data_IF_281940053962
#
_entry.id   IF_281940053962
#
_cell.length_a   1.000
_cell.length_b   1.000
_cell.length_c   1.000
_cell.angle_alpha   90.00
_cell.angle_beta   90.00
_cell.angle_gamma   90.00
#
_symmetry.space_group_name_H-M   'P 1'
#
loop_
_entity.id
_entity.type
_entity.pdbx_description
1 polymer ?
#
# COMPACT_ATOMS: atom_id res chain seq x y z
N UNK A 1 -37.20 25.40 -26.33
CA UNK A 1 -35.89 24.13 -26.34
C UNK A 1 -35.20 24.65 -24.90
N UNK A 2 -35.36 24.37 -24.00
CA UNK A 2 -34.87 24.68 -22.11
C UNK A 2 -35.32 23.55 -21.78
N UNK A 3 -35.41 22.24 -21.42
CA UNK A 3 -35.65 21.32 -21.01
C UNK A 3 -35.48 20.00 -20.82
N UNK A 4 -33.84 19.61 -21.30
CA UNK A 4 -33.38 18.70 -21.17
C UNK A 4 -31.76 18.69 -20.90
N UNK A 5 -31.29 19.67 -19.93
CA UNK A 5 -30.02 19.30 -19.33
C UNK A 5 -30.10 19.39 -17.86
N UNK A 6 -31.19 19.31 -17.18
CA UNK A 6 -31.31 18.83 -15.39
C UNK A 6 -31.61 17.50 -15.19
N UNK A 7 -31.41 16.38 -16.48
CA UNK A 7 -32.01 14.77 -15.97
C UNK A 7 -30.64 14.17 -16.05
N UNK A 8 -29.72 14.61 -17.14
CA UNK A 8 -28.10 14.01 -16.92
C UNK A 8 -27.37 13.79 -15.79
N UNK A 9 -27.62 14.87 -15.10
CA UNK A 9 -26.60 15.17 -13.75
C UNK A 9 -27.54 14.19 -12.78
N UNK A 10 -28.32 14.22 -12.47
CA UNK A 10 -29.10 12.83 -11.58
C UNK A 10 -28.56 11.85 -11.44
N UNK A 11 -28.55 11.23 -13.05
CA UNK A 11 -28.57 9.75 -13.50
C UNK A 11 -26.64 9.46 -12.64
N UNK A 12 -25.47 9.94 -12.98
CA UNK A 12 -24.75 9.93 -12.93
C UNK A 12 -24.12 9.85 -11.28
N UNK A 13 -24.97 10.59 -10.53
CA UNK A 13 -25.11 10.69 -8.90
C UNK A 13 -25.31 9.47 -8.23
N UNK A 14 -26.50 8.80 -8.93
CA UNK A 14 -27.39 7.28 -8.08
C UNK A 14 -26.87 6.28 -8.72
N UNK A 15 -25.90 6.50 -10.16
CA UNK A 15 -25.10 5.38 -10.27
C UNK A 15 -23.31 5.28 -9.58
N UNK A 16 -23.48 6.21 -9.07
CA UNK A 16 -21.78 5.99 -8.70
C UNK A 16 -22.50 5.70 -6.90
N UNK A 17 -23.12 6.42 -6.49
CA UNK A 17 -23.26 6.00 -5.04
C UNK A 17 -24.08 4.50 -5.37
N UNK A 18 -24.39 3.87 -6.02
CA UNK A 18 -25.13 2.30 -5.96
C UNK A 18 -23.60 1.83 -6.45
N UNK A 19 -23.01 1.97 -6.61
CA UNK A 19 -21.32 0.58 -7.55
C UNK A 19 -20.72 1.61 -5.85
N UNK A 20 -20.67 2.28 -5.44
CA UNK A 20 -19.69 2.57 -4.03
C UNK A 20 -20.82 1.36 -2.86
N UNK A 21 -21.83 1.76 -3.00
CA UNK A 21 -22.56 0.61 -1.63
C UNK A 21 -22.54 -0.64 -2.18
N UNK A 22 -22.76 -1.10 -3.26
CA UNK A 22 -22.37 -2.22 -3.74
C UNK A 22 -20.99 -3.23 -3.57
N UNK A 23 -20.14 -2.49 -4.13
CA UNK A 23 -18.58 -2.47 -3.38
C UNK A 23 -18.43 -2.54 -1.87
N UNK A 24 -18.50 -1.56 -1.10
CA UNK A 24 -18.44 -1.82 0.25
C UNK A 24 -19.02 -3.18 0.40
N UNK A 25 -20.58 -3.37 0.16
CA UNK A 25 -20.90 -4.57 0.52
C UNK A 25 -20.31 -5.70 0.06
N UNK A 26 -19.39 -5.76 -0.75
CA UNK A 26 -18.69 -6.99 -1.59
C UNK A 26 -17.39 -7.46 -0.50
N UNK A 27 -16.94 -5.97 0.05
CA UNK A 27 -15.76 -6.26 1.10
C UNK A 27 -16.44 -6.40 2.26
N UNK A 28 -17.60 -6.33 2.91
CA UNK A 28 -17.85 -6.64 4.18
C UNK A 28 -18.30 -7.87 3.77
N UNK A 29 -18.85 -8.82 2.78
CA UNK A 29 -19.22 -10.01 2.61
C UNK A 29 -17.71 -10.45 2.84
N UNK A 30 -16.77 -10.18 2.13
CA UNK A 30 -15.43 -11.25 2.51
C UNK A 30 -14.55 -11.06 3.87
N UNK A 31 -15.00 -9.95 4.34
CA UNK A 31 -14.61 -9.98 5.71
C UNK A 31 -15.29 -10.58 6.18
N UNK A 32 -16.42 -10.54 6.66
CA UNK A 32 -17.44 -11.76 7.06
C UNK A 32 -17.28 -13.30 6.32
N UNK A 33 -16.62 -13.57 5.75
CA UNK A 33 -16.21 -15.21 5.39
C UNK A 33 -14.76 -15.37 5.40
N UNK A 34 -14.15 -14.45 6.11
CA UNK A 34 -12.50 -14.81 6.78
C UNK A 34 -12.94 -15.09 8.12
N UNK A 35 -13.91 -14.19 8.76
CA UNK A 35 -14.24 -14.07 10.40
C UNK A 35 -14.52 -15.33 10.59
N UNK A 36 -15.21 -16.87 10.09
CA UNK A 36 -15.39 -18.29 10.06
C UNK A 36 -14.13 -18.64 9.86
N UNK A 37 -13.09 -18.53 9.00
CA UNK A 37 -11.93 -19.12 8.81
C UNK A 37 -10.69 -18.79 9.79
N UNK A 38 -10.65 -17.88 10.22
CA UNK A 38 -9.64 -17.30 10.58
C UNK A 38 -9.78 -17.01 12.72
N UNK A 39 -8.75 -16.74 13.25
CA UNK A 39 -8.92 -16.49 14.83
C UNK A 39 -9.67 -15.31 15.16
N UNK A 40 -10.53 -15.28 16.06
CA UNK A 40 -11.39 -13.80 16.07
C UNK A 40 -11.02 -12.60 16.25
N UNK A 41 -10.15 -12.73 17.22
CA UNK A 41 -9.30 -11.16 17.28
C UNK A 41 -8.24 -10.75 15.97
N UNK A 42 -7.81 -11.69 15.29
CA UNK A 42 -7.18 -11.28 14.31
C UNK A 42 -7.55 -10.63 12.95
N UNK A 43 -8.83 -11.84 12.93
CA UNK A 43 -10.10 -11.06 11.79
C UNK A 43 -10.71 -9.74 12.51
N UNK A 44 -11.06 -9.43 13.56
CA UNK A 44 -11.57 -8.36 14.24
C UNK A 44 -10.10 -6.95 13.86
N UNK A 45 -9.00 -7.61 14.05
CA UNK A 45 -8.27 -6.70 14.05
C UNK A 45 -7.66 -5.76 12.30
N UNK A 46 -8.12 -6.89 11.62
CA UNK A 46 -8.11 -6.54 10.36
C UNK A 46 -9.39 -6.04 9.77
N UNK A 47 -10.24 -5.87 10.13
CA UNK A 47 -11.75 -5.30 9.80
C UNK A 47 -11.44 -3.87 10.42
N UNK A 48 -10.91 -3.50 11.53
CA UNK A 48 -10.46 -2.48 12.46
C UNK A 48 -9.69 -1.46 11.86
N UNK A 49 -8.19 -2.50 11.12
CA UNK A 49 -7.58 -1.42 10.16
C UNK A 49 -8.37 -1.10 8.98
N UNK A 50 -8.90 -2.07 8.13
CA UNK A 50 -9.55 -1.50 7.02
C UNK A 50 -10.51 -0.09 7.20
N UNK A 51 -11.42 -0.33 7.95
CA UNK A 51 -12.65 0.68 8.49
C UNK A 51 -11.52 1.65 8.82
N UNK A 52 -10.16 2.04 9.25
CA UNK A 52 -9.81 3.35 9.88
C UNK A 52 -9.29 4.08 8.52
N UNK A 53 -9.10 3.47 7.45
CA UNK A 53 -8.50 4.15 6.37
C UNK A 53 -9.88 4.31 5.03
N UNK A 54 -10.33 5.25 5.15
CA UNK A 54 -11.80 4.76 3.59
C UNK A 54 -10.30 5.14 2.18
N UNK A 55 -9.58 5.48 2.15
CA UNK A 55 -8.61 5.27 0.90
C UNK A 55 -8.60 4.00 1.10
N UNK A 56 -7.82 2.99 1.73
CA UNK A 56 -7.41 1.86 2.05
C UNK A 56 -8.84 1.47 1.37
N UNK A 57 -9.80 1.04 2.34
CA UNK A 57 -11.18 0.72 2.20
C UNK A 57 -11.78 0.83 0.69
N UNK A 58 -11.71 2.10 -0.08
CA UNK A 58 -12.04 2.14 -1.45
C UNK A 58 -10.79 1.32 -2.22
N UNK A 59 -10.03 1.72 -2.23
CA UNK A 59 -8.99 0.64 -2.87
C UNK A 59 -8.89 -0.88 -3.09
N UNK A 60 -9.05 -1.41 -1.88
CA UNK A 60 -9.79 -2.61 -1.73
C UNK A 60 -10.99 -3.15 -2.84
N UNK A 61 -11.69 -2.40 -2.12
CA UNK A 61 -13.14 -2.75 -3.02
C UNK A 61 -12.90 -2.57 -4.68
N UNK A 62 -12.16 -1.31 -5.09
CA UNK A 62 -11.22 -1.61 -6.35
C UNK A 62 -11.02 -2.81 -6.47
N UNK A 63 -10.08 -3.25 -6.32
CA UNK A 63 -9.38 -4.48 -6.60
C UNK A 63 -10.27 -5.68 -6.44
N UNK A 64 -11.40 -5.73 -5.93
CA UNK A 64 -12.35 -6.78 -5.64
C UNK A 64 -13.47 -6.57 -6.98
N UNK A 65 -13.45 -5.35 -7.03
CA UNK A 65 -14.63 -5.36 -8.50
C UNK A 65 -13.66 -5.42 -9.72
N UNK A 66 -12.43 -5.84 -9.49
CA UNK A 66 -11.25 -5.63 -10.44
C UNK A 66 -11.08 -7.16 -10.97
N UNK A 67 -11.59 -7.80 -9.87
CA UNK A 67 -11.23 -9.70 -9.77
C UNK A 67 -9.53 -9.92 -8.65
N UNK A 68 -9.11 -9.13 -8.66
CA UNK A 68 -7.37 -9.10 -8.26
C UNK A 68 -7.79 -8.94 -6.74
N UNK A 69 -8.83 -9.40 -5.42
CA UNK A 69 -8.94 -9.84 -4.64
C UNK A 69 -10.21 -10.65 -4.48
N UNK A 70 -10.26 -11.65 -4.09
CA UNK A 70 -11.34 -12.16 -3.89
C UNK A 70 -11.63 -13.27 -2.87
N UNK A 71 -10.02 -12.97 -1.96
CA UNK A 71 -10.65 -13.71 -0.59
C UNK A 71 -9.02 -13.12 0.49
N UNK A 72 -9.57 -13.23 1.96
CA UNK A 72 -8.69 -13.07 2.78
C UNK A 72 -8.24 -14.22 3.01
N UNK A 73 -7.11 -14.57 3.38
CA UNK A 73 -6.84 -15.73 4.27
C UNK A 73 -5.98 -15.52 5.49
N UNK A 74 -6.47 -15.37 6.73
CA UNK A 74 -6.48 -14.55 7.71
C UNK A 74 -5.44 -15.88 8.47
N UNK A 75 -4.60 -15.90 9.50
CA UNK A 75 -3.97 -16.90 10.53
C UNK A 75 -3.42 -18.22 9.91
N UNK A 76 -3.07 -17.79 8.70
CA UNK A 76 -2.17 -19.54 8.22
C UNK A 76 -0.80 -19.47 8.99
N UNK A 77 -0.35 -20.50 9.02
CA UNK A 77 0.78 -21.14 9.21
C UNK A 77 2.40 -20.44 8.61
N UNK A 78 3.64 -19.81 9.00
CA UNK A 78 4.46 -19.68 8.40
C UNK A 78 5.02 -20.87 7.59
N UNK A 79 4.49 -21.96 7.80
CA UNK A 79 4.98 -23.08 6.63
C UNK A 79 4.01 -22.93 5.36
N UNK A 80 2.80 -22.80 5.46
CA UNK A 80 1.93 -22.19 4.17
C UNK A 80 2.25 -21.02 3.24
N UNK A 81 2.96 -20.39 3.56
CA UNK A 81 3.98 -18.95 3.38
C UNK A 81 4.70 -19.31 2.30
N UNK A 82 4.92 -19.22 1.19
CA UNK A 82 5.93 -19.66 0.01
C UNK A 82 6.92 -18.03 0.15
N UNK A 83 8.40 -18.25 1.17
CA UNK A 83 9.23 -17.40 0.95
C UNK A 83 8.31 -15.84 1.68
N UNK A 84 9.74 -15.38 2.58
CA UNK A 84 8.97 -14.12 3.63
C UNK A 84 9.24 -13.29 2.34
N UNK A 85 7.65 -13.02 1.78
CA UNK A 85 7.64 -10.93 1.84
C UNK A 85 7.81 -10.23 2.97
N UNK A 86 7.84 -8.96 2.53
CA UNK A 86 8.44 -8.03 3.94
C UNK A 86 7.77 -7.73 5.02
N UNK A 87 6.36 -8.36 4.57
CA UNK A 87 5.22 -8.40 5.98
C UNK A 87 5.15 -9.69 6.18
N UNK A 88 5.44 -10.47 5.59
CA UNK A 88 5.05 -12.14 6.30
C UNK A 88 3.94 -12.69 6.23
N UNK A 89 3.29 -11.77 4.76
CA UNK A 89 1.93 -11.94 4.60
C UNK A 89 2.49 -12.19 2.69
N UNK A 90 1.47 -12.46 1.74
CA UNK A 90 1.63 -13.22 0.41
C UNK A 90 0.30 -12.73 -0.42
N UNK A 91 0.37 -12.25 -1.54
CA UNK A 91 -0.61 -12.83 -2.88
C UNK A 91 -0.10 -14.15 -3.72
N UNK A 92 -1.62 -14.79 -3.64
CA UNK A 92 -1.19 -15.90 -4.45
C UNK A 92 -2.25 -15.75 -5.57
N UNK A 93 -2.80 -15.50 -6.49
CA UNK A 93 -3.54 -15.30 -7.48
C UNK A 93 -4.26 -14.01 -7.23
N UNK A 94 -5.49 -14.51 -6.55
CA UNK A 94 -6.46 -13.10 -5.95
C UNK A 94 -6.64 -13.31 -4.45
N UNK A 95 -5.89 -14.43 -3.85
CA UNK A 95 -6.17 -14.53 -2.68
C UNK A 95 -5.06 -13.82 -1.52
N UNK A 96 -5.19 -12.87 -0.72
CA UNK A 96 -4.45 -12.81 0.09
C UNK A 96 -4.10 -13.19 1.55
N UNK A 97 -3.16 -13.52 1.71
CA UNK A 97 -2.93 -14.08 2.86
C UNK A 97 -1.81 -14.10 3.72
N UNK A 98 -2.12 -13.99 4.86
CA UNK A 98 -1.33 -13.18 6.20
C UNK A 98 -1.60 -14.10 7.52
N UNK A 99 -0.09 -14.28 7.65
CA UNK A 99 0.34 -15.08 9.22
C UNK A 99 -0.63 -14.55 10.14
N UNK A 100 -0.73 -15.32 10.87
CA UNK A 100 -0.75 -14.75 12.47
C UNK A 100 -0.03 -14.26 13.19
N UNK A 101 1.14 -14.16 13.20
CA UNK A 101 1.92 -13.58 13.77
C UNK A 101 2.21 -11.90 13.52
N UNK A 102 1.71 -11.42 11.89
CA UNK A 102 1.76 -10.59 11.13
C UNK A 102 0.46 -9.96 11.89
N UNK A 103 -0.19 -10.12 11.66
CA UNK A 103 -1.76 -9.19 12.08
C UNK A 103 -1.88 -9.27 13.95
N UNK A 104 -1.32 -10.10 14.21
CA UNK A 104 -0.43 -9.67 15.75
C UNK A 104 0.64 -9.02 16.21
N UNK A 105 1.18 -8.86 15.74
CA UNK A 105 2.57 -7.78 15.65
C UNK A 105 2.63 -6.25 14.65
N UNK A 106 1.48 -6.35 14.28
CA UNK A 106 1.52 -4.75 13.45
C UNK A 106 0.70 -4.07 13.46
N UNK A 107 -0.37 -3.82 14.87
CA UNK A 107 -1.12 -3.47 15.78
C UNK A 107 -0.19 -1.58 15.50
N UNK A 108 -1.64 -0.88 16.10
CA UNK A 108 -1.09 0.28 16.52
C UNK A 108 0.39 0.25 17.25
N UNK A 109 1.49 0.81 17.34
CA UNK A 109 3.03 1.02 18.38
C UNK A 109 3.02 1.97 18.35
N UNK A 110 3.61 2.50 19.90
CA UNK A 110 4.64 3.21 20.05
C UNK A 110 5.73 2.92 20.29
N UNK A 111 6.68 3.33 19.63
CA UNK A 111 8.41 2.94 19.64
C UNK A 111 8.90 3.90 20.20
N UNK A 112 8.66 5.03 20.03
CA UNK A 112 9.26 6.13 21.06
C UNK A 112 8.72 6.54 22.12
N UNK A 113 9.27 6.72 23.40
CA UNK A 113 8.84 7.06 24.75
C UNK A 113 8.01 8.85 24.98
N UNK A 114 8.62 9.57 24.02
CA UNK A 114 7.79 10.88 23.77
C UNK A 114 6.36 10.67 23.47
N UNK A 115 5.78 10.63 24.74
CA UNK A 115 4.65 11.27 24.66
C UNK A 115 3.53 12.68 25.00
N UNK A 116 2.84 12.59 23.86
CA UNK A 116 1.87 14.45 23.84
C UNK A 116 0.49 13.65 23.93
N UNK A 117 -0.47 14.63 24.21
CA UNK A 117 -1.68 14.15 24.61
C UNK A 117 -3.02 14.05 23.18
N UNK A 118 -2.43 14.88 22.28
CA UNK A 118 -2.93 14.33 20.79
C UNK A 118 -2.13 13.65 20.00
N UNK A 119 -1.22 12.71 20.38
CA UNK A 119 -0.63 12.23 19.73
C UNK A 119 -1.49 10.51 18.84
N UNK A 120 -1.15 10.74 17.69
CA UNK A 120 -2.19 9.49 16.86
C UNK A 120 -1.15 8.86 16.47
N UNK A 121 -1.35 6.97 16.99
CA UNK A 121 -0.02 6.36 16.53
C UNK A 121 -0.45 5.32 15.03
N UNK A 122 0.62 5.10 14.21
CA UNK A 122 0.37 4.30 12.48
C UNK A 122 -0.48 3.45 13.15
N UNK A 123 -1.19 2.82 12.24
CA UNK A 123 -1.23 1.51 12.36
C UNK A 123 -0.78 1.12 11.19
N UNK A 124 0.23 -0.30 11.82
CA UNK A 124 0.91 -1.12 10.62
C UNK A 124 0.63 -1.82 9.96
N UNK A 125 -0.65 -2.12 10.34
CA UNK A 125 -1.15 -3.15 9.33
C UNK A 125 -1.95 -2.18 8.10
N UNK A 126 -2.46 -1.02 8.36
CA UNK A 126 -2.44 -0.19 7.31
C UNK A 126 -1.96 0.22 6.48
N UNK A 127 -0.62 0.67 6.85
CA UNK A 127 0.84 0.38 5.56
C UNK A 127 0.74 -0.95 5.14
N UNK A 128 1.11 -1.77 5.58
CA UNK A 128 1.18 -2.94 4.83
C UNK A 128 -0.36 -3.26 4.16
N UNK A 129 -1.12 -3.57 4.23
CA UNK A 129 -2.33 -3.55 3.02
C UNK A 129 -2.32 -2.33 2.26
N UNK A 130 -1.99 -0.85 1.87
CA UNK A 130 -2.00 0.07 1.30
C UNK A 130 -0.96 -0.16 -0.26
N UNK A 131 0.43 -0.94 0.99
CA UNK A 131 1.36 -1.21 -0.06
C UNK A 131 1.12 -2.66 -0.71
N UNK A 132 0.36 -3.71 -0.34
CA UNK A 132 -0.19 -4.74 -0.91
C UNK A 132 -1.15 -4.08 -2.39
N UNK A 133 -2.00 -3.42 -1.44
CA UNK A 133 -3.23 -2.83 -2.47
C UNK A 133 -2.06 -2.27 -3.90
N UNK A 134 -1.62 -1.13 -3.72
CA UNK A 134 -0.47 -0.81 -4.59
C UNK A 134 -0.22 -2.62 -5.82
N UNK A 135 0.72 -2.99 -5.07
CA UNK A 135 1.39 -3.67 -5.99
C UNK A 135 0.58 -4.64 -6.79
N UNK A 136 -0.80 -4.99 -5.86
CA UNK A 136 -1.76 -5.60 -7.04
C UNK A 136 -2.26 -5.41 -7.50
N UNK A 137 -2.34 -3.77 -7.64
CA UNK A 137 -2.72 -2.98 -8.63
C UNK A 137 -2.51 -2.68 -10.17
N UNK A 138 -0.78 -2.54 -9.86
CA UNK A 138 0.09 -2.72 -10.85
C UNK A 138 0.70 -3.72 -11.13
N UNK A 139 0.26 -5.14 -10.60
CA UNK A 139 1.04 -6.30 -10.51
C UNK A 139 0.95 -6.88 -12.45
N UNK A 140 0.33 -6.41 -13.02
CA UNK A 140 -0.03 -6.61 -14.40
C UNK A 140 1.07 -6.01 -15.15
N UNK A 141 0.83 -4.70 -15.37
CA UNK A 141 1.72 -3.49 -15.73
C UNK A 141 3.07 -3.84 -15.33
N UNK A 142 3.50 -4.09 -14.38
CA UNK A 142 4.64 -4.41 -13.64
C UNK A 142 5.57 -5.84 -14.78
N UNK A 143 4.61 -7.19 -14.39
CA UNK A 143 5.15 -7.67 -15.83
C UNK A 143 5.42 -7.97 -16.72
N UNK A 144 4.62 -6.86 -17.57
CA UNK A 144 4.20 -6.67 -18.89
C UNK A 144 5.91 -5.45 -19.16
N UNK A 145 6.32 -4.98 -18.25
CA UNK A 145 7.31 -4.31 -18.64
C UNK A 145 8.58 -5.15 -18.68
N UNK A 146 8.57 -6.03 -17.51
CA UNK A 146 9.59 -7.45 -17.03
C UNK A 146 9.40 -7.98 -19.04
N UNK A 147 8.38 -8.53 -18.96
CA UNK A 147 8.46 -9.21 -20.19
C UNK A 147 9.55 -8.48 -21.69
N UNK A 148 8.69 -6.76 -21.70
CA UNK A 148 9.57 -6.28 -22.75
C UNK A 148 11.03 -6.31 -22.56
N UNK A 149 11.61 -5.79 -21.19
CA UNK A 149 12.90 -5.80 -20.98
C UNK A 149 13.29 -7.66 -21.47
N UNK A 150 13.11 -8.24 -20.68
CA UNK A 150 13.79 -9.76 -21.23
C UNK A 150 13.20 -9.99 -22.60
N UNK A 151 12.12 -9.63 -23.58
CA UNK A 151 12.55 -9.90 -24.91
C UNK A 151 13.41 -9.08 -25.83
N UNK A 152 13.66 -7.85 -24.84
CA UNK A 152 14.61 -7.50 -25.63
C UNK A 152 15.92 -7.77 -25.68
N UNK A 153 16.97 -7.75 -24.01
CA UNK A 153 17.80 -9.04 -23.75
C UNK A 153 18.19 -10.22 -24.66
N UNK A 154 16.52 -10.93 -25.00
CA UNK A 154 17.07 -12.24 -25.58
C UNK A 154 17.31 -11.95 -27.43
N UNK A 155 16.84 -10.58 -27.67
CA UNK A 155 17.01 -10.13 -29.29
C UNK A 155 18.64 -9.81 -29.28
N UNK A 156 19.12 -8.87 -27.99
CA UNK A 156 20.38 -8.74 -28.00
C UNK A 156 21.34 -9.82 -27.99
N UNK A 157 20.76 -10.73 -26.95
CA UNK A 157 21.60 -12.65 -26.92
C UNK A 157 22.29 -13.01 -28.27
N UNK A 158 20.40 -12.87 -29.02
CA UNK A 158 20.65 -13.76 -29.97
C UNK A 158 21.90 -12.88 -31.37
N UNK A 159 22.02 -11.52 -30.97
CA UNK A 159 23.20 -11.28 -31.81
C UNK A 159 24.74 -10.78 -31.38
N UNK A 160 24.66 -12.23 -30.42
CA UNK A 160 26.12 -12.40 -30.06
C UNK A 160 26.68 -11.83 -28.54
N UNK A 161 25.44 -10.82 -28.45
CA UNK A 161 25.90 -10.19 -27.02
C UNK A 161 25.33 -10.62 -25.90
N UNK A 162 25.81 -11.48 -25.00
CA UNK A 162 25.70 -11.99 -23.84
C UNK A 162 25.19 -10.91 -22.52
N UNK A 163 26.39 -9.79 -22.19
CA UNK A 163 25.95 -9.36 -21.11
C UNK A 163 24.38 -8.95 -20.69
N UNK A 164 24.16 -9.66 -19.22
CA UNK A 164 23.07 -9.50 -18.98
C UNK A 164 23.04 -7.93 -18.28
N UNK A 165 23.98 -7.15 -17.83
CA UNK A 165 24.41 -6.22 -16.89
C UNK A 165 23.60 -4.95 -16.76
N UNK A 166 22.86 -5.00 -18.24
CA UNK A 166 21.93 -3.71 -18.16
C UNK A 166 20.67 -4.20 -18.09
N UNK A 167 20.42 -5.58 -18.45
CA UNK A 167 19.19 -6.01 -18.62
C UNK A 167 18.63 -6.26 -16.97
N UNK A 168 19.64 -6.65 -15.86
CA UNK A 168 19.30 -6.89 -14.63
C UNK A 168 19.12 -5.73 -13.81
N UNK A 169 20.07 -4.60 -14.14
CA UNK A 169 20.00 -3.54 -13.26
C UNK A 169 18.75 -2.60 -13.93
N UNK A 170 18.08 -2.60 -15.01
CA UNK A 170 16.55 -2.45 -15.44
C UNK A 170 15.69 -3.11 -14.80
N UNK A 171 15.48 -4.33 -14.97
CA UNK A 171 14.54 -5.38 -14.23
C UNK A 171 14.85 -5.01 -12.92
N UNK A 172 15.76 -4.97 -12.00
CA UNK A 172 16.13 -4.33 -10.39
C UNK A 172 15.55 -2.82 -10.01
N UNK A 173 15.22 -1.84 -11.43
CA UNK A 173 15.59 -0.93 -10.88
C UNK A 173 14.05 -0.62 -10.93
N UNK A 174 13.03 -1.42 -12.17
CA UNK A 174 11.65 -0.87 -12.08
C UNK A 174 10.94 -1.72 -11.28
N UNK A 175 11.62 -2.81 -10.53
CA UNK A 175 11.25 -3.99 -8.80
C UNK A 175 10.82 -2.64 -7.86
N UNK A 176 12.15 -1.82 -7.74
CA UNK A 176 12.64 -0.72 -6.79
C UNK A 176 11.45 0.19 -6.70
N UNK A 177 11.87 0.68 -8.15
CA UNK A 177 10.39 2.03 -8.30
C UNK A 177 9.19 1.59 -7.63
N UNK A 178 8.43 0.62 -8.25
CA UNK A 178 7.22 -0.19 -8.06
C UNK A 178 7.13 -0.12 -6.49
N UNK A 179 8.05 -1.03 -5.84
CA UNK A 179 8.28 -0.59 -4.50
C UNK A 179 8.10 0.53 -3.31
N UNK A 180 8.80 1.86 -4.17
CA UNK A 180 8.72 2.84 -3.80
C UNK A 180 7.65 3.16 -4.19
N UNK A 181 6.49 3.26 -4.93
CA UNK A 181 5.42 4.32 -5.36
C UNK A 181 4.58 3.02 -3.92
N UNK A 182 4.78 2.01 -3.84
CA UNK A 182 4.06 0.81 -2.63
C UNK A 182 4.36 1.36 -1.82
N UNK A 183 5.47 1.85 -0.89
CA UNK A 183 5.81 2.59 0.04
C UNK A 183 5.09 3.36 0.26
N UNK A 184 5.05 4.58 -0.72
CA UNK A 184 4.52 5.73 -0.88
C UNK A 184 3.19 5.74 -0.22
N UNK A 185 2.43 4.52 -1.41
CA UNK A 185 0.72 4.39 -1.04
C UNK A 185 0.74 4.11 0.50
N UNK A 186 1.28 3.32 1.37
CA UNK A 186 1.29 2.30 2.56
C UNK A 186 1.04 3.49 3.34
N UNK A 187 2.27 5.07 2.81
CA UNK A 187 2.45 5.63 3.39
C UNK A 187 0.83 6.76 3.68
N UNK A 188 0.81 7.04 2.70
CA UNK A 188 -0.44 7.77 2.80
C UNK A 188 -1.65 7.56 2.94
N UNK A 189 -2.09 6.09 3.25
CA UNK A 189 -3.13 5.12 3.59
C UNK A 189 -3.33 5.14 5.18
N UNK A 190 -1.59 5.16 5.49
CA UNK A 190 -2.04 5.53 7.13
C UNK A 190 -1.84 7.20 7.76
N UNK A 191 -1.98 7.67 6.69
CA UNK A 191 -2.05 9.34 7.07
C UNK A 191 -3.65 9.15 7.05
N UNK A 192 -4.16 8.69 5.90
CA UNK A 192 -5.82 8.84 5.84
C UNK A 192 -5.96 8.10 6.94
N UNK A 193 -5.67 6.90 7.47
CA UNK A 193 -6.15 6.56 9.13
C UNK A 193 -6.24 7.44 10.00
N UNK A 194 -5.22 8.22 9.84
CA UNK A 194 -4.64 8.77 11.13
C UNK A 194 -5.36 10.34 11.14
N UNK A 195 -6.16 10.66 9.67
CA UNK A 195 -6.65 11.71 9.78
C UNK A 195 -8.37 11.46 9.99
N UNK A 196 -8.68 10.57 9.70
CA UNK A 196 -9.86 9.81 10.04
C UNK A 196 -10.14 9.96 11.41
N UNK A 197 -8.88 9.56 12.17
CA UNK A 197 -9.38 9.49 13.82
C UNK A 197 -8.84 10.40 14.61
N UNK A 198 -8.28 11.39 13.56
CA UNK A 198 -8.22 12.95 14.06
C UNK A 198 -9.96 13.43 13.72
N UNK A 199 -10.91 13.30 13.79
CA UNK A 199 -12.20 13.64 13.01
C UNK A 199 -11.90 14.13 11.79
N UNK A 200 -11.80 13.60 10.96
CA UNK A 200 -11.31 13.67 9.32
C UNK A 200 -10.68 15.29 9.21
N UNK A 201 -10.09 15.37 10.46
CA UNK A 201 -9.05 17.05 10.08
C UNK A 201 -7.40 16.67 9.66
N UNK A 202 -6.83 17.37 8.81
CA UNK A 202 -5.85 17.42 8.32
C UNK A 202 -4.30 17.52 10.16
N UNK A 203 -3.71 16.32 9.91
CA UNK A 203 -2.82 16.53 11.03
C UNK A 203 -1.89 17.89 11.03
N UNK A 204 -1.37 18.20 12.37
CA UNK A 204 -0.14 18.99 12.74
C UNK A 204 0.20 18.60 11.85
N UNK A 205 1.75 19.45 11.53
CA UNK A 205 2.80 18.75 11.44
C UNK A 205 3.90 18.11 12.46
N UNK A 206 3.72 18.58 13.73
CA UNK A 206 4.07 17.82 15.43
C UNK A 206 3.54 16.19 15.04
N UNK A 207 1.98 16.26 14.80
CA UNK A 207 0.96 14.71 14.11
C UNK A 207 1.98 13.95 13.57
N UNK A 208 2.20 14.71 12.60
CA UNK A 208 2.47 14.06 10.64
C UNK A 208 4.36 13.07 11.19
N UNK A 209 4.80 14.66 12.35
CA UNK A 209 6.25 13.92 12.78
C UNK A 209 6.02 12.31 13.66
N UNK A 210 5.48 12.85 14.51
CA UNK A 210 5.01 11.72 15.26
C UNK A 210 4.86 10.21 14.66
N UNK A 211 3.92 10.57 13.83
CA UNK A 211 3.05 9.56 13.01
C UNK A 211 4.44 8.31 12.47
N UNK A 212 5.32 9.31 11.88
CA UNK A 212 6.47 8.71 10.97
C UNK A 212 7.40 7.90 11.53
N UNK A 213 7.87 8.80 12.97
CA UNK A 213 8.51 7.94 13.71
C UNK A 213 7.86 6.91 14.83
N UNK A 214 6.80 6.73 14.56
CA UNK A 214 6.26 5.89 15.63
C UNK A 214 6.20 4.32 14.22
N UNK A 215 5.94 4.31 13.14
CA UNK A 215 5.88 3.69 12.03
C UNK A 215 6.88 2.76 11.64
N UNK A 216 6.32 1.58 12.06
CA UNK A 216 7.80 0.36 11.86
C UNK A 216 8.66 0.03 10.70
N UNK A 217 7.85 0.91 9.24
CA UNK A 217 8.25 0.83 7.98
C UNK A 217 8.90 1.85 7.80
N UNK A 218 9.37 3.38 8.86
CA UNK A 218 9.81 4.26 8.83
C UNK A 218 10.61 4.72 7.58
N UNK A 219 11.98 3.45 7.60
CA UNK A 219 13.76 3.61 7.62
C UNK A 219 13.78 4.42 6.43
N UNK A 220 13.06 3.88 5.13
CA UNK A 220 12.80 4.56 3.34
C UNK A 220 12.66 5.68 3.47
N UNK A 221 11.06 6.27 3.78
CA UNK A 221 10.83 7.29 4.19
C UNK A 221 11.27 8.40 4.47
N UNK A 222 12.05 8.27 5.78
CA UNK A 222 12.83 9.19 6.72
C UNK A 222 14.31 9.57 5.47
N UNK A 223 14.91 8.54 5.05
CA UNK A 223 16.27 8.37 4.33
C UNK A 223 15.76 9.53 2.87
N UNK A 224 14.44 9.39 2.91
CA UNK A 224 14.22 9.77 1.27
C UNK A 224 13.81 10.99 1.77
N UNK A 225 13.35 11.76 3.17
CA UNK A 225 13.36 12.73 3.44
C UNK A 225 14.62 13.45 3.60
N UNK A 226 15.43 12.89 4.03
CA UNK A 226 16.98 13.49 4.61
C UNK A 226 17.58 13.65 3.56
N UNK A 227 17.43 13.08 2.22
CA UNK A 227 18.30 13.13 1.10
C UNK A 227 18.30 14.56 1.16
N UNK A 228 19.63 14.98 -0.21
CA UNK A 228 20.60 16.47 -0.42
C UNK A 228 18.77 16.89 -0.72
N UNK A 229 18.94 18.53 -0.80
CA UNK A 229 17.92 19.20 -1.28
C UNK A 229 17.90 19.27 -3.13
N UNK A 230 16.70 18.85 -3.63
CA UNK A 230 16.43 18.93 -4.90
C UNK A 230 16.21 17.46 -4.99
N UNK A 231 16.59 16.32 -4.53
CA UNK A 231 16.41 14.92 -4.41
C UNK A 231 15.97 14.64 -3.41
N UNK A 232 15.34 15.06 -2.19
CA UNK A 232 14.82 14.46 -1.64
C UNK A 232 12.79 14.54 -1.16
N UNK A 233 12.16 13.30 -0.61
CA UNK A 233 10.77 13.15 -0.88
C UNK A 233 10.37 14.64 -0.65
N UNK A 234 9.08 15.10 -1.18
CA UNK A 234 8.41 16.05 -1.04
C UNK A 234 7.21 15.39 0.35
N UNK A 235 6.77 15.81 0.75
CA UNK A 235 5.63 15.65 1.91
C UNK A 235 4.93 17.25 1.95
N UNK A 236 3.47 16.41 1.58
CA UNK A 236 2.45 17.74 1.93
C UNK A 236 1.77 17.82 2.95
N UNK A 237 1.42 19.60 3.39
CA UNK A 237 1.18 19.92 4.28
C UNK A 237 -0.24 19.29 5.24
N UNK A 238 -0.94 18.40 4.62
CA UNK A 238 -1.75 17.29 5.30
C UNK A 238 -0.94 16.10 5.85
N UNK A 239 0.33 15.49 5.36
CA UNK A 239 0.97 14.62 5.53
C UNK A 239 1.38 13.59 4.16
N UNK A 240 0.61 13.73 3.70
CA UNK A 240 -0.01 12.88 2.52
C UNK A 240 1.78 13.21 1.46
N UNK A 241 1.90 12.04 0.72
CA UNK A 241 3.36 12.04 -0.75
C UNK A 241 2.25 11.61 -1.53
N UNK A 242 2.78 12.88 -2.66
CA UNK A 242 2.07 13.06 -4.01
C UNK A 242 3.26 11.70 -4.75
N UNK A 243 2.55 10.83 -4.98
CA UNK A 243 2.95 9.36 -5.94
C UNK A 243 3.70 10.12 -7.54
N UNK A 244 4.66 10.95 -7.35
CA UNK A 244 5.40 11.51 -8.62
C UNK A 244 6.41 11.19 -9.08
N UNK A 245 7.36 10.98 -10.23
CA UNK A 245 8.55 10.38 -10.38
C UNK A 245 9.59 11.07 -9.47
N UNK A 246 9.91 12.21 -9.00
CA UNK A 246 10.84 12.72 -8.12
C UNK A 246 10.31 11.78 -6.88
N UNK A 247 9.55 12.40 -6.09
CA UNK A 247 8.90 11.48 -5.13
C UNK A 247 9.38 9.71 -4.74
N UNK A 248 8.78 9.08 -5.55
CA UNK A 248 9.40 7.73 -6.44
C UNK A 248 10.63 7.49 -6.62
N UNK A 249 11.59 8.16 -7.21
CA UNK A 249 13.26 8.28 -7.28
C UNK A 249 13.45 8.59 -5.92
N UNK A 250 13.26 9.00 -4.88
CA UNK A 250 13.81 9.60 -3.62
C UNK A 250 13.89 8.40 -2.63
N UNK A 251 12.27 7.68 -2.58
CA UNK A 251 12.46 6.68 -1.90
C UNK A 251 13.17 5.29 -2.18
N UNK A 252 12.93 5.21 -3.66
CA UNK A 252 13.36 4.14 -4.64
C UNK A 252 15.48 4.09 -4.21
N UNK A 253 15.68 5.53 -4.38
CA UNK A 253 17.17 5.38 -3.88
C UNK A 253 17.33 5.02 -2.70
N UNK A 254 16.17 5.46 -1.50
CA UNK A 254 16.26 4.85 0.02
C UNK A 254 16.52 3.78 0.14
N UNK A 255 15.57 3.11 -0.67
CA UNK A 255 15.49 1.27 -0.69
C UNK A 255 16.66 0.44 -1.20
N UNK A 256 17.17 1.59 -2.53
CA UNK A 256 18.43 0.66 -2.70
C UNK A 256 19.63 0.98 -2.11
N UNK A 257 19.71 1.69 -1.01
CA UNK A 257 20.73 1.94 -0.01
C UNK A 257 20.75 1.79 1.19
N UNK A 258 19.38 0.75 1.41
CA UNK A 258 19.15 0.15 2.51
C UNK A 258 18.68 -1.40 2.74
N UNK A 259 18.36 -1.82 3.54
CA UNK A 259 17.18 -3.33 3.15
C UNK A 259 16.39 -2.66 2.65
N UNK A 260 15.59 -3.35 1.86
CA UNK A 260 14.28 -2.30 1.21
C UNK A 260 12.75 -2.34 2.41
N UNK A 261 12.83 -3.09 3.63
CA UNK A 261 12.17 -3.29 4.88
C UNK A 261 13.33 -3.00 6.02
N UNK A 262 13.97 -2.03 6.26
CA UNK A 262 14.36 -2.29 7.67
C UNK A 262 13.46 -2.00 8.91
N UNK A 263 13.00 -2.96 9.17
CA UNK A 263 12.21 -3.40 10.59
C UNK A 263 12.85 -2.68 11.74
N UNK A 264 12.66 -1.34 11.82
CA UNK A 264 13.59 -0.35 13.39
C UNK A 264 12.65 -0.51 14.49
#
# INVERSE_FOLDING_TARGET
MKARIATLTMIACLAAGSVHAASNTALEHMLKQSTHEAPPDQAARMHEAIASSPALEAQLNALIASGLLTRFAIGVTPDQVPRRGPFSAWIHESTWAFSGDFIGKHGKQRLFDVVQPDDILPDNLVFALGHMAYGAKTAKELAAQEASLQASYKTQASSGNHDATSFVKQSVSLQINNDAAATIQGWNDTVDAAQHENGGKPLTARQSASLMMNLQYRGALIKAMQAPAGSNMQIGNDGHVEITPANIAAVANALSTSSVFDVQ
#
